data_IF_144956962365
#
_entry.id   IF_144956962365
#
_cell.length_a   1.000
_cell.length_b   1.000
_cell.length_c   1.000
_cell.angle_alpha   90.00
_cell.angle_beta   90.00
_cell.angle_gamma   90.00
#
_symmetry.space_group_name_H-M   'P 1'
#
loop_
_entity.id
_entity.type
_entity.pdbx_description
1 polymer ?
#
# COMPACT_ATOMS: atom_id res chain seq x y z
N UNK A 1 -29.46 11.32 26.52
CA UNK A 1 -28.46 10.28 26.24
C UNK A 1 -29.31 9.10 25.43
N UNK A 2 -28.53 8.60 24.08
CA UNK A 2 -29.29 7.36 23.48
C UNK A 2 -29.67 6.48 24.12
N UNK A 3 -30.22 5.36 23.98
CA UNK A 3 -30.76 4.07 24.29
C UNK A 3 -29.60 3.38 24.31
N UNK A 4 -29.63 2.84 25.43
CA UNK A 4 -28.10 1.60 25.74
C UNK A 4 -28.71 0.58 24.67
N UNK A 5 -27.80 -0.29 24.14
CA UNK A 5 -28.16 -1.76 23.22
C UNK A 5 -28.71 -2.72 25.02
N UNK A 6 -29.95 -2.74 25.13
CA UNK A 6 -30.79 -3.22 26.15
C UNK A 6 -30.96 -4.50 25.70
N UNK A 7 -30.77 -5.34 24.67
CA UNK A 7 -31.05 -6.21 24.33
C UNK A 7 -30.19 -6.70 24.07
N UNK A 8 -30.47 -8.52 25.15
CA UNK A 8 -28.88 -9.74 24.95
C UNK A 8 -28.55 -10.15 23.82
N UNK A 9 -29.15 -9.78 22.63
CA UNK A 9 -28.81 -10.36 21.32
C UNK A 9 -27.97 -9.11 20.54
N UNK A 10 -28.02 -7.68 21.14
CA UNK A 10 -27.49 -6.94 20.71
C UNK A 10 -26.20 -6.83 19.81
N UNK A 11 -25.45 -6.58 18.87
CA UNK A 11 -24.33 -6.24 18.71
C UNK A 11 -24.10 -4.80 18.48
N UNK A 12 -24.49 -3.84 17.55
CA UNK A 12 -23.72 -3.11 16.97
C UNK A 12 -25.22 -2.06 16.59
N UNK A 13 -25.08 -0.94 17.00
CA UNK A 13 -25.86 0.50 15.62
C UNK A 13 -24.94 0.45 15.02
N UNK A 14 -25.03 0.75 13.67
CA UNK A 14 -24.11 1.19 12.32
C UNK A 14 -25.14 2.36 11.79
N UNK A 15 -24.16 3.54 11.39
CA UNK A 15 -24.65 4.14 10.41
C UNK A 15 -23.71 3.80 9.04
N UNK A 16 -24.35 3.16 8.68
CA UNK A 16 -23.41 2.75 6.72
C UNK A 16 -24.35 3.80 5.87
N UNK A 17 -22.97 4.99 5.75
CA UNK A 17 -23.39 5.79 5.08
C UNK A 17 -23.13 5.31 3.42
N UNK A 18 -23.68 5.42 2.16
CA UNK A 18 -23.63 5.30 0.46
C UNK A 18 -23.51 6.41 -0.22
N UNK A 19 -22.01 6.72 -0.79
CA UNK A 19 -22.60 8.54 -1.28
C UNK A 19 -22.98 9.11 -0.39
N UNK A 20 -23.06 9.54 0.83
CA UNK A 20 -23.81 10.21 1.90
C UNK A 20 -25.42 10.19 1.87
N UNK A 21 -25.59 8.81 1.25
CA UNK A 21 -27.05 8.18 1.79
C UNK A 21 -26.72 7.66 3.25
N UNK A 22 -27.20 7.77 4.15
CA UNK A 22 -27.50 7.23 5.61
C UNK A 22 -28.28 5.93 5.93
N UNK A 23 -27.23 4.71 5.67
CA UNK A 23 -28.94 3.87 6.52
C UNK A 23 -28.41 3.60 7.93
N UNK A 24 -29.30 3.43 9.01
CA UNK A 24 -29.05 3.43 10.05
C UNK A 24 -29.46 1.71 10.28
N UNK A 25 -28.71 0.88 11.42
CA UNK A 25 -28.80 -0.58 11.13
C UNK A 25 -28.90 -0.64 13.00
N UNK A 26 -29.80 -1.93 12.87
CA UNK A 26 -29.36 -2.29 14.40
C UNK A 26 -29.07 -3.58 14.26
N UNK A 27 -27.70 -3.82 14.31
CA UNK A 27 -27.53 -5.36 14.51
C UNK A 27 -27.93 -6.07 15.48
N UNK A 28 -27.94 -7.13 15.69
CA UNK A 28 -28.50 -8.33 16.53
C UNK A 28 -28.32 -9.49 15.94
N UNK A 29 -27.76 -10.89 16.95
CA UNK A 29 -27.31 -11.89 16.41
C UNK A 29 -26.93 -12.66 17.80
N UNK A 30 -27.29 -13.67 17.73
CA UNK A 30 -26.81 -14.86 19.05
C UNK A 30 -25.94 -15.88 18.39
N UNK A 31 -26.00 -15.49 16.66
CA UNK A 31 -24.92 -16.75 16.04
C UNK A 31 -23.91 -16.25 14.92
N UNK A 32 -22.86 -15.87 14.55
CA UNK A 32 -21.58 -15.39 13.45
C UNK A 32 -21.36 -16.79 12.59
N UNK A 33 -21.15 -16.21 11.47
CA UNK A 33 -21.54 -15.22 10.69
C UNK A 33 -23.28 -14.86 10.81
N UNK A 34 -23.66 -13.56 10.59
CA UNK A 34 -24.36 -13.17 10.22
C UNK A 34 -24.56 -12.39 8.96
N UNK A 35 -26.04 -12.03 8.37
CA UNK A 35 -26.10 -11.18 7.13
C UNK A 35 -27.89 -10.57 7.46
N UNK A 36 -27.52 -9.49 6.98
CA UNK A 36 -28.27 -8.30 6.42
C UNK A 36 -28.41 -7.79 5.36
N UNK A 37 -30.03 -7.82 4.72
CA UNK A 37 -30.44 -7.34 3.86
C UNK A 37 -30.61 -5.65 3.95
N UNK A 38 -29.96 -4.80 3.08
CA UNK A 38 -29.75 -3.55 2.99
C UNK A 38 -29.98 -2.89 2.05
N UNK A 39 -31.49 -2.54 1.09
CA UNK A 39 -32.03 -1.45 0.47
C UNK A 39 -31.12 -0.27 0.12
N UNK A 40 -30.63 -0.09 -1.13
CA UNK A 40 -30.56 1.27 -1.24
C UNK A 40 -30.62 1.86 -1.96
N UNK A 41 -31.20 3.18 -1.69
CA UNK A 41 -31.73 4.14 -2.90
C UNK A 41 -31.00 4.76 -4.23
N UNK A 42 -31.03 4.03 -5.11
CA UNK A 42 -30.48 4.24 -6.09
C UNK A 42 -30.18 5.27 -6.86
N UNK A 43 -30.85 6.30 -7.02
CA UNK A 43 -30.69 7.26 -7.69
C UNK A 43 -30.16 8.39 -6.68
N UNK A 44 -30.47 8.50 -5.34
CA UNK A 44 -29.73 9.55 -4.05
C UNK A 44 -28.08 8.72 -3.95
N UNK A 45 -27.99 7.47 -4.29
CA UNK A 45 -26.46 6.59 -4.57
C UNK A 45 -26.10 7.35 -5.59
N UNK A 46 -26.61 7.41 -6.49
CA UNK A 46 -25.66 7.84 -8.04
C UNK A 46 -25.83 9.43 -7.90
N UNK A 47 -26.45 10.28 -7.63
CA UNK A 47 -26.58 11.78 -7.64
C UNK A 47 -25.06 12.63 -7.70
N UNK A 48 -24.52 11.81 -6.36
CA UNK A 48 -22.94 12.43 -6.21
C UNK A 48 -22.12 10.99 -6.13
N UNK A 49 -22.44 10.26 -7.16
CA UNK A 49 -20.90 9.05 -7.17
C UNK A 49 -20.08 9.87 -8.26
N UNK A 50 -19.12 9.62 -7.85
CA UNK A 50 -17.75 9.73 -8.47
C UNK A 50 -17.71 8.50 -9.54
N UNK A 51 -17.16 9.38 -11.24
CA UNK A 51 -16.95 7.95 -11.79
C UNK A 51 -15.47 7.93 -12.52
N UNK A 52 -14.88 6.36 -12.42
CA UNK A 52 -13.99 6.10 -12.84
C UNK A 52 -14.43 5.06 -13.98
N UNK A 53 -14.10 5.39 -15.68
CA UNK A 53 -14.44 4.25 -16.82
C UNK A 53 -15.33 4.01 -17.02
N UNK A 54 -16.28 4.49 -16.54
CA UNK A 54 -18.12 3.88 -17.06
C UNK A 54 -18.32 3.00 -15.68
N UNK A 55 -17.36 3.28 -14.50
CA UNK A 55 -17.46 2.40 -13.28
C UNK A 55 -18.56 3.63 -12.86
N UNK A 56 -19.27 3.68 -11.46
CA UNK A 56 -19.82 4.38 -10.79
C UNK A 56 -18.97 3.89 -9.27
N UNK A 57 -18.56 5.02 -8.46
CA UNK A 57 -18.02 4.67 -7.10
C UNK A 57 -19.26 4.53 -6.39
N UNK A 58 -19.36 3.41 -5.17
CA UNK A 58 -19.53 3.53 -4.18
C UNK A 58 -18.71 3.70 -3.12
N UNK A 59 -18.99 4.64 -2.34
CA UNK A 59 -18.16 5.19 -1.63
C UNK A 59 -18.77 5.56 -0.08
N UNK A 60 -18.54 4.03 1.06
CA UNK A 60 -19.02 3.81 2.20
C UNK A 60 -18.47 4.52 2.93
N UNK A 61 -19.12 4.50 3.93
CA UNK A 61 -18.58 5.34 5.54
C UNK A 61 -19.32 4.65 6.80
N UNK A 62 -18.56 3.89 7.11
CA UNK A 62 -19.25 3.41 8.64
C UNK A 62 -18.98 4.28 9.74
N UNK A 63 -19.82 4.07 10.45
CA UNK A 63 -20.03 4.82 12.01
C UNK A 63 -20.73 3.58 12.29
N UNK A 64 -19.98 3.55 13.95
CA UNK A 64 -20.64 2.68 15.05
C UNK A 64 -20.94 3.44 15.96
N UNK A 65 -21.72 4.40 16.51
CA UNK A 65 -22.29 5.14 17.38
C UNK A 65 -22.87 4.10 18.81
N UNK A 66 -23.07 2.85 18.84
CA UNK A 66 -23.07 2.50 19.52
C UNK A 66 -22.67 0.56 19.29
N UNK A 67 -21.62 -0.07 20.37
CA UNK A 67 -21.01 -1.36 19.96
C UNK A 67 -21.45 -2.37 21.75
N UNK A 68 -21.43 -3.65 21.77
CA UNK A 68 -21.07 -4.35 22.70
C UNK A 68 -19.94 -5.17 22.90
N UNK A 69 -19.90 -5.46 24.00
CA UNK A 69 -18.41 -6.16 24.23
C UNK A 69 -18.47 -6.97 23.14
N UNK A 70 -19.37 -7.91 22.98
CA UNK A 70 -19.25 -9.17 21.66
C UNK A 70 -18.89 -8.83 20.40
N UNK A 71 -18.63 -7.41 20.19
CA UNK A 71 -18.14 -7.15 18.38
C UNK A 71 -16.58 -7.07 18.33
N UNK A 72 -15.89 -7.21 19.42
CA UNK A 72 -14.24 -7.25 19.54
C UNK A 72 -14.01 -8.63 18.33
N UNK A 73 -13.05 -8.50 17.86
CA UNK A 73 -12.58 -9.25 16.86
C UNK A 73 -13.96 -9.72 15.49
N UNK A 74 -14.92 -8.44 15.26
CA UNK A 74 -15.84 -8.51 14.44
C UNK A 74 -15.43 -7.50 13.03
N UNK A 75 -16.24 -7.61 12.23
CA UNK A 75 -15.41 -7.24 11.01
C UNK A 75 -17.32 -7.67 9.98
N UNK A 76 -16.96 -6.07 9.73
CA UNK A 76 -18.07 -5.94 8.69
C UNK A 76 -17.74 -5.99 6.90
N UNK A 77 -18.40 -6.85 6.09
CA UNK A 77 -18.66 -7.46 4.35
C UNK A 77 -19.56 -6.39 4.06
N UNK A 78 -19.75 -5.88 2.94
CA UNK A 78 -20.53 -6.34 1.69
C UNK A 78 -20.38 -6.84 0.88
N UNK A 79 -21.65 -7.87 0.60
CA UNK A 79 -21.52 -8.76 -0.42
C UNK A 79 -22.71 -7.96 -1.78
N UNK A 80 -22.48 -7.48 -2.84
CA UNK A 80 -23.02 -7.41 -3.96
C UNK A 80 -24.08 -8.80 -4.41
N UNK A 81 -25.31 -8.20 -5.35
CA UNK A 81 -25.88 -9.63 -5.63
C UNK A 81 -25.67 -10.63 -6.55
N UNK A 82 -24.11 -9.61 -7.28
CA UNK A 82 -23.38 -10.70 -8.62
C UNK A 82 -22.30 -11.69 -7.73
N UNK A 83 -22.40 -11.54 -6.11
CA UNK A 83 -21.21 -12.23 -5.18
C UNK A 83 -19.95 -11.65 -4.77
N UNK A 84 -19.59 -10.31 -5.52
CA UNK A 84 -18.50 -9.84 -5.13
C UNK A 84 -18.66 -9.11 -3.62
N UNK A 85 -17.43 -10.05 -2.74
CA UNK A 85 -17.57 -9.19 -1.12
C UNK A 85 -16.46 -8.48 -1.20
N UNK A 86 -17.29 -7.29 -0.59
CA UNK A 86 -16.12 -5.46 -0.08
C UNK A 86 -16.06 -5.50 1.22
N UNK A 87 -14.58 -5.60 1.79
CA UNK A 87 -14.86 -5.31 3.18
C UNK A 87 -14.67 -3.98 3.41
N UNK A 88 -15.78 -3.96 4.70
CA UNK A 88 -15.90 -2.50 4.74
C UNK A 88 -15.39 -2.30 6.58
N UNK A 89 -14.99 -3.51 7.08
CA UNK A 89 -13.70 -2.66 8.43
C UNK A 89 -14.19 -3.36 9.54
N UNK A 90 -13.62 -3.43 10.53
CA UNK A 90 -13.88 -3.76 11.90
C UNK A 90 -14.85 -2.68 12.72
N UNK A 91 -16.06 -3.27 13.42
CA UNK A 91 -16.86 -2.93 13.89
C UNK A 91 -16.62 -2.08 15.21
N UNK A 92 -15.12 -2.58 16.11
CA UNK A 92 -14.51 -1.80 16.99
C UNK A 92 -13.64 -0.71 16.80
N UNK A 93 -13.74 0.42 15.74
CA UNK A 93 -13.39 1.24 15.17
C UNK A 93 -13.57 2.39 15.74
N UNK A 94 -13.02 3.81 16.57
CA UNK A 94 -13.39 4.80 17.43
C UNK A 94 -13.84 5.70 16.36
N UNK A 95 -13.52 5.78 15.11
CA UNK A 95 -13.27 6.44 14.08
C UNK A 95 -14.72 6.16 13.22
N UNK A 96 -15.09 6.85 12.19
CA UNK A 96 -15.69 6.38 11.07
C UNK A 96 -14.59 5.80 9.77
N UNK A 97 -14.96 4.74 9.43
CA UNK A 97 -14.29 3.94 8.60
C UNK A 97 -14.54 4.02 7.29
N UNK A 98 -13.66 4.38 6.31
CA UNK A 98 -14.35 4.46 4.49
C UNK A 98 -13.05 3.85 4.02
N UNK A 99 -14.35 3.30 2.89
CA UNK A 99 -13.54 2.40 1.98
C UNK A 99 -14.55 2.86 0.57
N UNK A 100 -14.10 2.29 -0.69
CA UNK A 100 -14.86 2.41 -1.63
C UNK A 100 -14.57 1.16 -2.59
N UNK A 101 -15.62 1.14 -3.57
CA UNK A 101 -15.80 0.06 -4.91
C UNK A 101 -16.19 0.88 -6.01
N UNK A 102 -15.72 0.26 -7.43
CA UNK A 102 -16.14 0.32 -8.87
C UNK A 102 -17.17 -0.47 -8.65
N UNK A 103 -18.44 -0.19 -9.32
CA UNK A 103 -19.20 -0.70 -9.65
C UNK A 103 -20.07 -0.15 -11.39
N UNK A 104 -20.40 -1.75 -12.06
CA UNK A 104 -20.96 -1.18 -13.36
C UNK A 104 -22.38 -0.43 -12.90
N UNK A 105 -23.31 -1.35 -12.26
CA UNK A 105 -24.48 -0.91 -11.95
C UNK A 105 -24.72 -0.83 -10.24
N UNK A 106 -24.96 0.32 -10.19
CA UNK A 106 -25.86 0.70 -8.51
C UNK A 106 -26.85 0.03 -8.19
N UNK A 107 -26.64 -1.20 -7.43
CA UNK A 107 -27.83 -2.88 -6.78
C UNK A 107 -28.66 -1.73 -5.95
N UNK A 108 -29.82 -2.24 -5.91
CA UNK A 108 -31.02 -1.72 -5.30
C UNK A 108 -31.29 -2.37 -4.14
N UNK A 109 -30.03 -3.44 -3.79
CA UNK A 109 -29.83 -3.65 -2.39
C UNK A 109 -28.72 -4.57 -2.23
N UNK A 110 -28.18 -4.94 -1.10
CA UNK A 110 -26.94 -5.44 -0.91
C UNK A 110 -26.85 -6.24 0.57
N UNK A 111 -25.94 -7.13 0.87
CA UNK A 111 -26.06 -7.87 1.81
C UNK A 111 -25.15 -7.17 3.04
N UNK A 112 -25.11 -6.68 3.65
CA UNK A 112 -24.26 -6.42 4.68
C UNK A 112 -23.89 -7.93 5.58
N UNK A 113 -22.72 -8.21 6.10
CA UNK A 113 -22.06 -9.69 6.60
C UNK A 113 -21.28 -8.82 7.73
N UNK A 114 -21.90 -9.62 9.03
CA UNK A 114 -21.14 -9.32 10.13
C UNK A 114 -20.22 -10.64 10.34
N UNK A 115 -18.79 -10.79 10.61
CA UNK A 115 -18.15 -11.85 10.74
C UNK A 115 -17.17 -11.58 11.50
N UNK A 116 -16.40 -12.99 11.86
CA UNK A 116 -15.08 -13.45 12.89
C UNK A 116 -14.17 -12.90 11.79
N UNK A 117 -12.58 -12.26 12.60
CA UNK A 117 -12.03 -11.92 11.77
C UNK A 117 -10.93 -13.18 13.08
N UNK A 118 -11.06 -14.25 12.04
CA UNK A 118 -10.09 -15.63 12.55
C UNK A 118 -8.24 -15.28 12.36
N UNK A 119 -7.92 -14.34 11.53
CA UNK A 119 -6.62 -13.99 11.25
C UNK A 119 -6.52 -13.18 12.60
N UNK A 120 -6.41 -12.24 13.03
CA UNK A 120 -6.49 -10.97 13.79
C UNK A 120 -6.44 -11.69 15.38
N UNK A 121 -5.53 -11.44 16.29
CA UNK A 121 -6.18 -11.76 17.93
C UNK A 121 -6.93 -10.98 17.99
N UNK A 122 -8.13 -10.97 19.00
CA UNK A 122 -9.12 -9.83 19.35
C UNK A 122 -8.43 -8.64 20.11
N UNK A 123 -8.08 -8.93 20.77
CA UNK A 123 -7.19 -7.49 21.21
C UNK A 123 -6.42 -6.46 20.00
N UNK A 124 -6.17 -6.90 18.85
CA UNK A 124 -4.89 -5.96 18.25
C UNK A 124 -6.73 -5.53 17.27
N UNK A 125 -7.38 -6.48 16.94
CA UNK A 125 -8.59 -5.97 16.14
C UNK A 125 -8.13 -6.25 14.43
N UNK A 126 -9.12 -7.00 14.17
CA UNK A 126 -9.26 -6.64 12.66
C UNK A 126 -9.16 -5.10 11.52
N UNK A 127 -8.22 -5.50 10.42
CA UNK A 127 -7.26 -4.30 9.98
C UNK A 127 -8.34 -3.56 9.41
N UNK A 128 -7.82 -2.12 9.31
CA UNK A 128 -8.81 -1.34 8.86
C UNK A 128 -8.74 -1.24 7.22
N UNK A 129 -9.93 -0.65 6.26
CA UNK A 129 -9.76 -0.80 4.66
C UNK A 129 -8.26 -0.21 4.17
N UNK A 130 -8.35 0.81 4.52
CA UNK A 130 -6.70 1.19 4.08
C UNK A 130 -5.36 0.56 4.36
N UNK A 131 -5.60 -0.26 5.58
CA UNK A 131 -4.55 -1.43 5.56
C UNK A 131 -4.67 -2.45 4.74
N UNK A 132 -5.76 -3.00 4.69
CA UNK A 132 -5.53 -3.93 3.48
C UNK A 132 -5.35 -4.02 2.20
N UNK A 133 -5.56 -2.37 2.24
CA UNK A 133 -5.31 -1.69 0.84
C UNK A 133 -3.70 -1.69 0.70
N UNK A 134 -2.69 -1.17 1.39
CA UNK A 134 -1.72 -1.16 1.75
C UNK A 134 -0.82 -2.74 1.69
N UNK A 135 -1.37 -3.28 2.04
CA UNK A 135 -1.21 -5.00 2.18
C UNK A 135 -1.03 -5.40 0.92
N UNK A 136 -2.26 -4.99 -0.22
CA UNK A 136 -2.14 -5.90 -1.43
C UNK A 136 -0.93 -4.89 -2.53
N UNK A 137 -0.88 -3.84 -1.90
CA UNK A 137 0.20 -3.07 -2.92
C UNK A 137 1.67 -3.76 -2.28
N UNK A 138 1.43 -4.11 -1.16
CA UNK A 138 2.88 -4.66 -0.91
C UNK A 138 3.16 -6.10 -1.27
N UNK A 139 2.23 -6.88 -1.38
CA UNK A 139 2.02 -7.90 -1.59
C UNK A 139 2.25 -8.03 -3.18
N UNK A 140 1.47 -7.29 -4.04
CA UNK A 140 2.17 -7.10 -5.38
C UNK A 140 3.97 -6.77 -5.81
N UNK A 141 4.08 -5.63 -4.55
CA UNK A 141 5.63 -5.37 -4.73
C UNK A 141 6.13 -6.37 -4.98
N UNK A 142 5.77 -6.91 -3.73
CA UNK A 142 7.06 -8.47 -3.49
C UNK A 142 6.95 -9.77 -4.55
N UNK A 143 6.10 -9.97 -5.19
CA UNK A 143 5.54 -10.97 -5.88
C UNK A 143 6.09 -10.50 -7.40
N UNK A 144 6.11 -9.31 -7.79
CA UNK A 144 6.37 -8.74 -8.86
C UNK A 144 7.91 -8.57 -8.78
N UNK A 145 8.79 -9.10 -7.70
CA UNK A 145 10.48 -8.97 -7.93
C UNK A 145 11.00 -9.37 -9.19
N UNK A 146 11.92 -8.60 -9.84
CA UNK A 146 12.47 -9.29 -10.82
C UNK A 146 13.24 -10.79 -10.82
N UNK A 147 13.90 -10.74 -9.33
CA UNK A 147 15.13 -11.60 -9.27
C UNK A 147 13.96 -12.91 -8.37
N UNK A 148 12.58 -12.31 -7.73
CA UNK A 148 11.86 -13.32 -7.06
C UNK A 148 13.02 -13.75 -5.77
N UNK A 149 13.41 -12.55 -5.19
CA UNK A 149 14.61 -12.66 -3.99
C UNK A 149 13.48 -12.37 -3.00
N UNK A 150 14.22 -12.50 -1.37
CA UNK A 150 14.08 -11.69 -0.41
C UNK A 150 13.69 -10.24 -0.56
N UNK A 151 13.67 -9.19 -0.45
CA UNK A 151 13.54 -7.65 -0.51
C UNK A 151 13.47 -7.21 0.88
N UNK A 152 14.38 -6.40 1.19
CA UNK A 152 14.76 -5.92 2.78
C UNK A 152 13.41 -4.59 2.72
N UNK A 153 12.82 -4.80 4.33
CA UNK A 153 11.40 -4.27 4.50
C UNK A 153 11.88 -3.00 4.15
N UNK A 154 12.41 -1.91 4.63
CA UNK A 154 12.45 -0.72 4.35
C UNK A 154 12.87 -0.42 2.94
N UNK A 155 13.29 -1.51 2.10
CA UNK A 155 13.52 -0.83 0.53
C UNK A 155 11.88 -0.73 0.56
N UNK A 156 11.41 -2.12 0.44
CA UNK A 156 9.15 -1.86 0.74
C UNK A 156 8.75 -0.89 0.63
N UNK A 157 9.09 -0.02 2.00
CA UNK A 157 8.53 0.53 2.54
C UNK A 157 8.64 1.75 1.88
N UNK A 158 10.06 2.22 1.32
CA UNK A 158 9.96 3.11 0.10
C UNK A 158 9.31 3.50 -1.00
N UNK A 159 9.15 2.17 -1.68
CA UNK A 159 8.03 1.87 -2.63
C UNK A 159 6.68 2.18 -2.39
N UNK A 160 6.25 2.35 -0.86
CA UNK A 160 4.47 2.40 -0.69
C UNK A 160 4.41 3.46 0.08
N UNK A 161 5.36 4.39 0.71
CA UNK A 161 4.93 5.37 1.85
C UNK A 161 4.58 6.09 1.29
N UNK A 162 5.10 6.49 -0.21
CA UNK A 162 4.06 7.95 -0.56
C UNK A 162 2.58 7.86 -1.33
N UNK A 163 2.46 6.40 -1.15
CA UNK A 163 1.05 5.87 -1.59
C UNK A 163 -0.20 6.84 -0.61
N UNK A 164 -1.38 6.74 -0.93
CA UNK A 164 -2.34 8.39 -0.91
C UNK A 164 -2.77 7.60 0.30
N UNK A 165 -2.57 6.27 0.65
CA UNK A 165 -3.18 5.94 1.91
C UNK A 165 -2.21 4.91 2.60
N UNK A 166 -1.13 5.20 2.83
CA UNK A 166 0.22 5.02 3.80
C UNK A 166 -0.21 5.52 4.91
N UNK A 167 -0.16 7.18 4.78
CA UNK A 167 -0.19 7.73 6.33
C UNK A 167 -1.79 7.09 7.06
N UNK A 168 -2.74 6.83 6.27
CA UNK A 168 -4.12 6.31 7.39
C UNK A 168 -3.75 5.00 7.68
N UNK A 169 -3.04 4.30 6.90
CA UNK A 169 -2.86 2.76 7.25
C UNK A 169 -2.10 2.33 8.26
N UNK A 170 -0.93 3.69 8.15
CA UNK A 170 -0.08 3.59 9.40
C UNK A 170 -0.35 3.87 10.83
N UNK A 171 -1.62 4.49 10.61
CA UNK A 171 -1.69 5.32 12.14
C UNK A 171 -2.18 4.58 13.08
N UNK A 172 -2.18 3.18 13.26
CA UNK A 172 -2.46 1.76 14.15
C UNK A 172 -1.13 1.37 14.49
N UNK A 173 0.11 1.11 14.02
CA UNK A 173 1.42 1.06 13.97
C UNK A 173 2.40 2.22 14.50
N UNK A 174 3.01 1.05 15.74
CA UNK A 174 4.78 2.18 15.50
C UNK A 174 5.25 2.49 14.59
N UNK A 175 5.32 1.78 13.96
CA UNK A 175 6.53 1.63 12.90
C UNK A 175 6.69 0.21 11.73
N UNK A 176 7.02 0.21 10.55
CA UNK A 176 6.74 0.01 9.45
C UNK A 176 7.28 -1.43 10.05
N UNK A 177 7.86 -2.43 10.46
CA UNK A 177 8.38 -3.55 11.06
C UNK A 177 7.07 -3.78 11.79
N UNK A 178 6.41 -3.16 12.86
CA UNK A 178 5.17 -3.78 13.26
C UNK A 178 4.01 -3.73 12.15
N UNK A 179 3.86 -3.11 11.39
CA UNK A 179 2.79 -3.13 10.14
C UNK A 179 3.15 -4.93 9.32
N UNK A 180 4.54 -5.18 9.58
CA UNK A 180 5.05 -6.17 8.26
C UNK A 180 4.76 -7.04 8.76
N UNK A 181 5.28 -7.40 10.45
CA UNK A 181 5.17 -8.38 11.47
C UNK A 181 3.35 -8.69 11.62
N UNK A 182 2.67 -7.99 11.86
CA UNK A 182 1.18 -8.29 11.47
C UNK A 182 0.64 -8.63 10.69
N UNK A 183 0.64 -8.77 9.18
CA UNK A 183 0.41 -9.41 8.04
C UNK A 183 0.91 -10.46 7.91
N UNK A 184 2.46 -10.62 8.23
CA UNK A 184 2.85 -11.76 7.60
C UNK A 184 2.81 -13.10 8.98
N UNK A 185 2.31 -12.55 10.49
CA UNK A 185 1.74 -13.40 11.02
C UNK A 185 0.44 -13.90 11.02
N UNK A 186 -0.13 -12.53 11.47
CA UNK A 186 -2.10 -12.82 11.44
C UNK A 186 -2.31 -13.38 9.96
N UNK A 187 -1.89 -12.61 9.38
CA UNK A 187 -2.32 -13.11 7.39
C UNK A 187 -1.88 -14.14 6.54
N UNK A 188 -0.65 -14.31 7.07
CA UNK A 188 -0.14 -14.96 5.68
C UNK A 188 0.50 -14.36 4.81
N UNK A 189 0.80 -13.12 4.62
CA UNK A 189 0.71 -12.72 3.30
C UNK A 189 2.29 -12.71 2.86
N UNK A 190 3.77 -12.72 3.31
CA UNK A 190 4.80 -12.89 3.22
C UNK A 190 5.12 -13.78 3.91
N UNK A 191 6.60 -14.24 4.18
CA UNK A 191 7.30 -14.76 4.81
C UNK A 191 8.34 -13.12 5.30
N UNK A 192 8.75 -13.63 6.16
CA UNK A 192 10.09 -12.69 7.00
C UNK A 192 11.23 -13.72 7.50
N UNK A 193 12.24 -13.23 6.70
CA UNK A 193 13.34 -13.88 6.69
C UNK A 193 14.37 -12.92 7.17
N UNK A 194 15.62 -13.72 7.81
CA UNK A 194 16.52 -12.35 8.11
C UNK A 194 17.57 -14.20 8.50
N UNK A 195 18.93 -13.34 7.56
CA UNK A 195 19.96 -13.94 7.44
C UNK A 195 21.07 -13.96 8.57
N UNK A 196 20.87 -14.97 8.98
CA UNK A 196 22.01 -15.13 10.16
C UNK A 196 23.38 -15.17 9.61
N UNK A 197 24.55 -14.68 10.36
CA UNK A 197 25.98 -14.63 9.65
C UNK A 197 26.41 -15.36 9.65
N UNK A 198 26.23 -16.65 9.86
CA UNK A 198 26.92 -17.90 9.33
C UNK A 198 26.16 -18.08 7.86
N UNK A 199 24.89 -18.26 8.05
CA UNK A 199 24.13 -18.72 6.78
C UNK A 199 24.40 -17.29 5.72
N UNK A 200 24.69 -16.42 5.95
CA UNK A 200 25.31 -15.02 5.26
C UNK A 200 26.39 -15.52 4.62
N UNK A 201 27.36 -15.75 5.31
CA UNK A 201 28.67 -16.23 5.12
C UNK A 201 28.86 -17.16 4.22
N UNK A 202 28.24 -17.97 4.38
CA UNK A 202 28.24 -19.26 3.80
C UNK A 202 27.44 -19.59 2.05
N UNK A 203 26.28 -18.47 2.04
CA UNK A 203 26.08 -18.06 0.81
C UNK A 203 26.41 -17.29 0.09
N UNK A 204 27.52 -16.46 0.66
CA UNK A 204 28.21 -15.35 0.04
C UNK A 204 27.93 -14.47 -0.51
N UNK A 205 26.63 -13.81 0.27
CA UNK A 205 25.86 -12.65 -0.07
C UNK A 205 27.21 -11.73 0.45
N UNK A 206 26.55 -10.65 -0.29
CA UNK A 206 27.63 -9.26 -0.27
C UNK A 206 26.71 -8.46 0.72
N UNK A 207 27.77 -7.38 1.60
CA UNK A 207 26.93 -6.30 2.15
C UNK A 207 25.83 -5.42 1.62
N UNK A 208 25.68 -5.71 0.36
CA UNK A 208 24.19 -5.13 0.15
C UNK A 208 23.03 -6.14 0.36
N UNK A 209 23.25 -7.25 0.56
CA UNK A 209 22.49 -7.88 1.57
C UNK A 209 22.84 -8.36 2.80
N UNK A 210 22.26 -7.29 3.97
CA UNK A 210 23.07 -7.71 5.17
C UNK A 210 22.85 -8.51 5.87
N UNK A 211 23.62 -9.30 6.66
CA UNK A 211 23.03 -10.14 7.68
C UNK A 211 22.47 -9.11 8.95
N UNK A 212 21.20 -10.31 9.14
CA UNK A 212 20.61 -9.46 10.20
C UNK A 212 19.08 -8.12 9.85
N UNK A 213 19.33 -8.02 8.47
CA UNK A 213 18.50 -7.39 7.98
C UNK A 213 17.33 -8.06 7.87
N UNK A 214 15.87 -7.21 8.36
CA UNK A 214 14.28 -7.88 8.06
C UNK A 214 14.29 -7.46 6.58
N UNK A 215 13.60 -9.11 6.00
CA UNK A 215 13.57 -9.11 4.82
C UNK A 215 12.30 -9.90 4.71
N UNK A 216 11.46 -9.39 3.79
CA UNK A 216 9.98 -9.66 3.25
C UNK A 216 10.35 -10.90 2.03
N UNK A 217 9.89 -12.24 2.19
CA UNK A 217 9.93 -12.77 0.89
C UNK A 217 8.03 -13.12 0.54
N UNK A 218 7.61 -13.02 -0.84
CA UNK A 218 6.49 -13.91 -1.86
C UNK A 218 6.17 -15.35 -1.31
N UNK A 219 5.13 -15.64 -0.48
CA UNK A 219 4.87 -16.93 -0.53
C UNK A 219 5.38 -17.85 -1.49
N UNK A 220 4.73 -17.24 -2.97
CA UNK A 220 5.65 -18.38 -4.36
C UNK A 220 7.16 -18.05 -4.14
N UNK A 221 7.54 -17.73 -3.25
CA UNK A 221 8.94 -17.79 -4.14
C UNK A 221 9.70 -18.20 -2.55
N UNK A 222 8.97 -19.07 -1.47
CA UNK A 222 9.67 -19.46 -0.37
C UNK A 222 10.75 -20.28 -0.58
N UNK A 223 10.40 -20.93 -0.98
CA UNK A 223 11.57 -22.21 -1.23
C UNK A 223 13.11 -22.28 -2.21
N UNK A 224 13.01 -20.71 -3.18
CA UNK A 224 14.07 -20.49 -3.90
C UNK A 224 14.65 -19.25 -3.27
N UNK A 225 13.95 -18.33 -2.82
CA UNK A 225 14.73 -17.17 -2.44
C UNK A 225 15.98 -16.98 -2.19
N UNK A 226 16.88 -17.43 -1.58
CA UNK A 226 17.60 -17.82 -0.98
C UNK A 226 18.90 -17.60 -2.31
N UNK A 227 18.74 -18.33 -3.33
CA UNK A 227 19.33 -18.85 -4.90
C UNK A 227 19.03 -17.44 -5.69
N UNK A 228 17.68 -17.16 -5.62
CA UNK A 228 17.50 -16.11 -5.75
C UNK A 228 18.39 -14.37 -5.77
N UNK A 229 18.30 -14.49 -4.06
CA UNK A 229 19.02 -13.51 -3.51
C UNK A 229 20.89 -13.47 -3.60
N UNK A 230 21.53 -14.72 -4.10
CA UNK A 230 23.07 -14.88 -4.89
C UNK A 230 22.92 -14.62 -5.50
N UNK A 231 21.62 -14.50 -6.99
CA UNK A 231 21.56 -14.10 -8.19
C UNK A 231 21.52 -13.15 -7.91
N UNK A 232 20.95 -12.11 -7.63
CA UNK A 232 20.94 -10.47 -7.63
C UNK A 232 22.14 -10.40 -7.06
N UNK A 233 22.49 -10.83 -5.79
CA UNK A 233 23.86 -10.26 -5.65
C UNK A 233 25.00 -10.27 -6.69
N UNK A 234 25.05 -11.28 -7.28
CA UNK A 234 26.40 -11.29 -8.03
C UNK A 234 25.66 -10.16 -9.20
N UNK A 235 24.20 -10.13 -10.00
CA UNK A 235 24.08 -9.41 -11.20
C UNK A 235 24.50 -8.01 -10.39
N UNK A 236 23.84 -7.77 -9.26
CA UNK A 236 24.30 -6.11 -9.01
C UNK A 236 25.70 -5.63 -8.48
N UNK A 237 26.55 -6.61 -8.38
CA UNK A 237 28.37 -6.84 -8.36
C UNK A 237 28.77 -6.72 -9.81
N UNK A 238 28.32 -7.00 -10.68
CA UNK A 238 28.79 -7.30 -12.11
C UNK A 238 28.47 -5.99 -12.32
N UNK A 239 27.16 -4.60 -12.46
CA UNK A 239 26.79 -4.14 -12.57
C UNK A 239 27.72 -2.81 -12.05
N UNK A 240 27.99 -3.15 -10.98
CA UNK A 240 28.61 -1.73 -10.05
C UNK A 240 30.01 -2.24 -10.80
N UNK A 241 30.77 -2.63 -11.11
CA UNK A 241 31.87 -3.35 -11.72
C UNK A 241 31.71 -2.10 -13.19
N UNK A 242 31.08 -2.93 -13.80
CA UNK A 242 30.48 -2.03 -15.32
C UNK A 242 30.53 -0.20 -15.08
N UNK A 243 29.35 0.19 -14.11
CA UNK A 243 29.19 1.07 -13.88
C UNK A 243 30.70 1.91 -13.51
N UNK A 244 31.45 1.41 -13.07
CA UNK A 244 31.94 2.32 -12.31
C UNK A 244 33.66 1.91 -13.99
N UNK A 245 33.55 1.13 -14.11
CA UNK A 245 34.56 1.31 -15.69
C UNK A 245 33.84 2.29 -16.59
N UNK A 246 32.89 2.22 -16.79
CA UNK A 246 32.21 3.51 -17.52
C UNK A 246 32.74 4.98 -17.08
N UNK A 247 32.22 5.18 -15.74
CA UNK A 247 32.99 6.24 -15.15
C UNK A 247 34.42 7.01 -15.38
N UNK A 248 34.82 5.23 -15.43
CA UNK A 248 36.09 5.33 -15.38
C UNK A 248 36.83 6.06 -16.90
N UNK A 249 36.20 5.28 -18.12
CA UNK A 249 36.24 5.71 -19.31
C UNK A 249 35.65 7.35 -19.90
N UNK A 250 34.96 7.55 -18.88
CA UNK A 250 34.41 9.30 -19.02
C UNK A 250 35.40 9.96 -18.33
N UNK A 251 36.79 10.01 -17.72
CA UNK A 251 37.91 10.71 -17.41
C UNK A 251 37.13 11.02 -15.96
N UNK A 252 36.29 10.17 -15.24
CA UNK A 252 35.57 10.63 -13.57
C UNK A 252 36.76 10.02 -12.92
N UNK A 253 37.60 10.61 -12.97
CA UNK A 253 38.46 9.91 -11.33
C UNK A 253 37.48 10.37 -10.13
N UNK A 254 37.76 8.80 -9.69
CA UNK A 254 37.21 8.57 -8.27
C UNK A 254 38.14 9.02 -7.15
N UNK A 255 38.84 10.66 -7.32
CA UNK A 255 40.12 10.44 -6.72
C UNK A 255 38.96 11.25 -5.55
N UNK A 256 39.28 10.32 -4.29
CA UNK A 256 38.49 10.49 -2.83
C UNK A 256 39.62 11.35 -1.73
N UNK A 257 39.64 13.32 -1.66
CA UNK A 257 40.20 13.60 -0.87
C UNK A 257 39.77 12.86 0.22
N UNK A 258 40.64 12.58 1.64
CA UNK A 258 39.72 12.05 3.00
C UNK A 258 39.61 13.72 3.73
N UNK A 259 38.27 14.09 3.30
CA UNK A 259 37.96 15.70 4.20
C UNK A 259 38.15 14.97 5.31
N UNK A 260 38.58 15.84 6.10
CA UNK A 260 38.56 15.42 7.97
C UNK A 260 37.01 15.96 8.21
N UNK A 261 35.78 16.75 7.68
CA UNK A 261 34.68 16.35 7.87
C UNK A 261 33.61 15.50 7.36
N UNK A 262 32.98 14.41 8.15
CA UNK A 262 32.31 13.19 8.07
C UNK A 262 30.96 13.74 7.66
N UNK A 263 30.75 14.66 7.71
CA UNK A 263 29.45 15.50 6.93
C UNK A 263 28.93 16.24 5.53
N UNK A 264 30.28 16.02 4.92
CA UNK A 264 30.35 16.55 3.46
C UNK A 264 30.31 15.05 2.63
N UNK A 265 28.91 15.11 1.65
CA UNK A 265 28.45 14.12 0.57
C UNK A 265 29.42 14.52 -0.58
N UNK A 266 29.96 13.34 -0.77
CA UNK A 266 30.67 13.65 -2.29
C UNK A 266 29.59 14.24 -3.19
N UNK A 267 30.47 15.32 -3.43
CA UNK A 267 29.81 15.82 -5.16
C UNK A 267 30.65 15.72 -6.55
N UNK A 268 30.25 14.80 -7.31
CA UNK A 268 30.57 14.83 -8.70
C UNK A 268 30.19 15.69 -9.54
N UNK A 269 30.90 16.57 -10.27
CA UNK A 269 30.83 17.78 -10.85
C UNK A 269 30.72 16.95 -12.08
N UNK A 270 29.75 16.18 -12.48
CA UNK A 270 29.37 15.47 -13.91
C UNK A 270 28.88 16.36 -14.68
N UNK A 271 28.87 16.84 -15.84
CA UNK A 271 28.20 17.41 -16.94
C UNK A 271 26.66 16.60 -16.75
N UNK A 272 25.33 17.83 -17.28
CA UNK A 272 24.17 16.87 -17.44
C UNK A 272 24.19 16.28 -19.02
N UNK A 273 25.33 16.17 -19.58
CA UNK A 273 25.44 15.26 -20.84
C UNK A 273 25.99 13.87 -20.54
N UNK A 274 26.94 13.76 -19.29
CA UNK A 274 27.05 12.64 -19.09
C UNK A 274 26.42 12.05 -18.27
N UNK A 275 25.66 12.92 -17.19
CA UNK A 275 24.71 12.15 -15.77
C UNK A 275 23.34 11.37 -17.02
N UNK A 276 23.42 12.08 -18.03
CA UNK A 276 21.93 11.74 -19.06
C UNK A 276 22.40 9.95 -19.82
N UNK A 277 23.75 10.05 -20.17
CA UNK A 277 24.57 9.57 -20.96
C UNK A 277 24.54 7.74 -19.62
N UNK A 278 25.27 8.53 -18.41
CA UNK A 278 24.67 6.71 -17.50
C UNK A 278 23.64 6.55 -17.03
N UNK A 279 22.51 7.37 -17.35
CA UNK A 279 21.50 7.18 -17.09
C UNK A 279 20.75 5.95 -17.72
N UNK A 280 21.12 6.08 -19.30
CA UNK A 280 21.17 5.21 -20.21
C UNK A 280 21.09 3.89 -19.70
N UNK A 281 22.97 3.53 -19.11
CA UNK A 281 23.69 2.57 -18.99
C UNK A 281 22.98 1.53 -17.97
N UNK A 282 22.94 -0.18 -18.82
CA UNK A 282 22.04 -1.20 -18.44
C UNK A 282 22.67 -1.33 -16.66
N UNK A 283 23.96 -1.25 -16.90
CA UNK A 283 25.09 -1.46 -15.46
C UNK A 283 23.94 0.07 -14.09
N UNK A 284 23.44 1.06 -14.73
CA UNK A 284 22.92 2.24 -14.00
C UNK A 284 21.61 1.48 -13.87
N UNK A 285 20.34 1.21 -14.53
CA UNK A 285 19.21 0.68 -14.30
C UNK A 285 19.24 -0.41 -13.74
N UNK A 286 20.21 -1.42 -13.41
CA UNK A 286 20.37 -2.83 -12.47
C UNK A 286 20.29 -2.12 -11.11
N UNK A 287 21.35 -1.13 -11.45
CA UNK A 287 21.98 -0.69 -9.70
C UNK A 287 20.48 0.14 -9.20
N UNK A 288 20.14 0.80 -10.13
CA UNK A 288 19.06 2.00 -9.26
C UNK A 288 17.45 1.18 -8.89
N UNK A 289 17.25 1.57 -7.94
CA UNK A 289 15.71 0.84 -7.62
C UNK A 289 14.96 2.04 -8.03
N UNK A 290 13.73 1.35 -8.98
CA UNK A 290 12.37 2.15 -9.44
C UNK A 290 12.07 3.17 -8.08
N UNK A 291 11.85 4.28 -8.34
CA UNK A 291 10.98 5.22 -7.64
C UNK A 291 9.68 5.15 -8.40
N UNK A 292 8.72 4.19 -7.71
CA UNK A 292 7.07 4.29 -7.87
C UNK A 292 6.60 5.27 -8.57
N UNK A 293 6.58 6.47 -7.49
CA UNK A 293 5.69 7.57 -7.98
C UNK A 293 6.40 8.47 -9.04
N UNK A 294 7.41 8.18 -9.25
CA UNK A 294 8.77 9.43 -10.10
C UNK A 294 8.41 8.73 -11.83
N UNK A 295 7.87 7.19 -12.02
CA UNK A 295 7.04 6.07 -12.84
C UNK A 295 5.59 6.63 -13.23
N UNK A 296 4.89 6.41 -12.34
CA UNK A 296 3.61 7.22 -12.03
C UNK A 296 3.64 8.70 -12.98
N UNK A 297 3.89 9.62 -12.14
CA UNK A 297 4.42 11.01 -12.61
C UNK A 297 4.72 10.92 -14.15
N UNK A 298 5.60 10.25 -14.61
CA UNK A 298 6.09 10.08 -16.03
C UNK A 298 4.87 9.59 -16.80
N UNK A 299 4.48 8.80 -16.57
CA UNK A 299 3.34 7.98 -16.98
C UNK A 299 2.29 8.80 -17.54
N UNK A 300 1.98 9.65 -16.58
CA UNK A 300 0.87 10.84 -16.22
C UNK A 300 0.33 11.53 -17.54
N UNK A 301 1.82 11.66 -18.42
CA UNK A 301 1.48 12.51 -19.71
C UNK A 301 1.10 11.72 -20.63
N UNK A 302 1.01 10.66 -20.30
CA UNK A 302 0.41 9.41 -21.90
C UNK A 302 -0.88 8.89 -21.19
N UNK A 303 -1.04 8.44 -19.55
CA UNK A 303 -1.93 7.21 -18.98
C UNK A 303 -2.87 8.79 -18.25
N UNK A 304 -3.79 8.16 -17.57
CA UNK A 304 -4.70 8.38 -16.53
C UNK A 304 -4.29 7.22 -15.37
N UNK A 305 -3.72 7.86 -14.84
CA UNK A 305 -3.59 7.25 -13.05
C UNK A 305 -4.22 7.50 -11.65
N UNK A 306 -5.29 6.52 -11.60
CA UNK A 306 -6.00 6.38 -10.66
C UNK A 306 -5.25 6.59 -9.42
N UNK A 307 -5.07 7.29 -9.14
CA UNK A 307 -4.52 7.97 -7.35
C UNK A 307 -5.46 8.48 -6.47
N UNK A 308 -5.69 7.50 -5.70
CA UNK A 308 -6.96 7.84 -4.38
C UNK A 308 -7.00 6.93 -3.16
N UNK A 309 -7.01 7.78 -2.18
CA UNK A 309 -7.18 7.25 -0.67
C UNK A 309 -7.86 6.05 -0.37
N UNK A 310 -9.02 5.67 -1.41
CA UNK A 310 -9.64 4.49 -1.30
C UNK A 310 -9.77 3.58 -2.36
N UNK A 311 -8.89 3.60 -2.80
CA UNK A 311 -8.61 3.02 -4.22
C UNK A 311 -7.24 2.19 -4.51
N UNK A 312 -7.05 0.94 -4.80
CA UNK A 312 -5.93 0.67 -5.37
C UNK A 312 -4.88 1.66 -6.59
N UNK A 313 -3.92 1.61 -6.82
CA UNK A 313 -3.17 2.23 -7.76
C UNK A 313 -3.57 2.01 -9.45
N UNK A 314 -4.47 2.39 -9.89
CA UNK A 314 -4.12 1.62 -11.27
C UNK A 314 -3.41 3.18 -12.62
N UNK A 315 -3.22 2.32 -13.40
CA UNK A 315 -2.91 3.14 -14.82
C UNK A 315 -3.31 2.42 -16.23
N UNK A 316 -4.01 3.65 -16.56
CA UNK A 316 -5.11 3.24 -17.63
C UNK A 316 -4.61 3.90 -19.13
N UNK A 317 -3.98 3.56 -20.14
CA UNK A 317 -4.12 4.19 -21.45
C UNK A 317 -4.84 5.42 -21.94
N UNK A 318 -5.99 5.39 -21.37
CA UNK A 318 -6.95 6.03 -21.44
C UNK A 318 -8.25 5.83 -21.02
N UNK A 319 -8.95 6.96 -20.80
CA UNK A 319 -9.85 7.34 -19.32
C UNK A 319 -11.26 7.61 -20.07
N UNK A 320 -12.46 7.07 -19.64
CA UNK A 320 -13.84 7.72 -19.85
C UNK A 320 -14.01 9.16 -19.86
N UNK A 321 -14.20 9.95 -20.57
CA UNK A 321 -14.87 11.16 -20.27
C UNK A 321 -15.83 11.64 -19.52
N UNK A 322 -16.46 10.92 -18.74
CA UNK A 322 -17.04 10.69 -17.52
C UNK A 322 -16.17 10.88 -16.20
N UNK A 323 -14.92 10.24 -16.37
CA UNK A 323 -14.12 10.04 -15.18
C UNK A 323 -13.74 11.71 -14.31
N UNK A 324 -14.23 11.11 -13.14
CA UNK A 324 -13.60 12.52 -12.03
C UNK A 324 -12.50 12.50 -11.97
N UNK A 325 -12.13 13.75 -12.11
CA UNK A 325 -10.85 14.26 -12.19
C UNK A 325 -9.99 14.23 -10.39
N UNK A 326 -10.79 14.58 -9.80
CA UNK A 326 -10.72 14.09 -8.26
C UNK A 326 -9.76 13.01 -7.82
N UNK A 327 -10.23 11.66 -8.51
CA UNK A 327 -9.66 10.19 -8.23
C UNK A 327 -8.00 10.46 -9.11
N UNK A 328 -7.90 10.94 -10.23
CA UNK A 328 -6.83 11.06 -10.79
C UNK A 328 -5.28 11.68 -9.77
N UNK A 329 -4.34 11.06 -10.09
CA UNK A 329 -3.16 12.08 -10.00
C UNK A 329 -2.94 13.20 -10.09
N UNK A 330 -3.27 14.50 -9.70
CA UNK A 330 -3.13 15.78 -9.59
C UNK A 330 -1.73 16.11 -10.25
N UNK A 331 -1.35 17.40 -10.95
CA UNK A 331 0.03 17.71 -11.29
C UNK A 331 0.02 18.32 -9.66
N UNK A 332 0.70 18.07 -8.80
CA UNK A 332 1.86 18.77 -8.03
C UNK A 332 2.62 19.75 -9.30
N UNK A 333 1.58 21.41 -9.29
CA UNK A 333 2.17 22.54 -9.49
C UNK A 333 3.53 22.74 -8.43
N UNK A 334 4.71 21.87 -9.07
CA UNK A 334 5.94 22.01 -8.30
C UNK A 334 5.76 23.26 -7.28
N UNK A 335 5.37 23.30 -6.18
CA UNK A 335 5.16 24.31 -5.16
C UNK A 335 7.07 24.94 -5.57
N UNK A 336 7.21 26.01 -5.96
CA UNK A 336 8.27 26.71 -5.95
C UNK A 336 8.63 26.61 -4.85
N UNK A 337 9.49 25.72 -3.87
CA UNK A 337 10.85 26.00 -2.87
C UNK A 337 11.15 27.61 -3.28
N UNK A 338 10.70 28.30 -2.00
CA UNK A 338 10.86 29.52 -2.02
C UNK A 338 12.39 29.63 -1.51
N UNK A 339 13.33 29.81 -2.62
CA UNK A 339 14.72 30.29 -2.16
C UNK A 339 14.88 30.37 -0.55
N UNK A 340 15.72 29.40 -0.16
CA UNK A 340 16.13 29.71 1.09
C UNK A 340 16.71 30.95 1.34
N UNK A 341 16.75 31.67 2.36
CA UNK A 341 17.73 32.91 2.32
C UNK A 341 18.70 32.47 3.19
N UNK A 342 19.89 32.01 2.85
CA UNK A 342 21.27 32.20 2.96
C UNK A 342 21.42 33.46 2.51
N UNK A 343 21.33 34.48 3.15
CA UNK A 343 21.98 35.91 3.33
C UNK A 343 22.99 35.88 4.58
N UNK A 344 24.77 36.01 4.48
CA UNK A 344 25.19 35.84 5.28
C UNK A 344 26.78 35.43 5.10
#
# INVERSE_FOLDING_TARGET
MPPRLSHPDALAVVDLAVNGVVVRLHLASRCLPCAYTVALPVEAVRADARRYNGFTELRFCVDVPQRSARCRGLFLALRLPWGTVHYLGPLTHNAPVSSARFVREVPSSVTLLVDVDWCAPVEVGAPLPCEMLLKEHVRTVIENDEFCGSIAAAHVQNLVRDLPFYDAAMQRFRNWSEYVIFFAECYRCWRIVQYEPEEHAALGLSSRTPAGEQRMVANCYVDDYARADVHRDRVKRRALQEFRDCLAARGVELSWPPRKDRKAEPFFNLSHKVLLKLGCERSFRTLNSVNYLHVLEGLRASHSVLFSELHPVQVDAAVSTDTSLELLLRRVTAAKQPPSPLQG
#
